data_IF_177702035884
#
_entry.id   IF_177702035884
#
_cell.length_a   1.000
_cell.length_b   1.000
_cell.length_c   1.000
_cell.angle_alpha   90.00
_cell.angle_beta   90.00
_cell.angle_gamma   90.00
#
_symmetry.space_group_name_H-M   'P 1'
#
loop_
_entity.id
_entity.type
_entity.pdbx_description
1 polymer ?
#
# COMPACT_ATOMS: atom_id res chain seq x y z
N UNK A 1 -25.57 10.16 29.58
CA UNK A 1 -25.33 9.51 28.41
C UNK A 1 -23.51 9.66 28.43
N UNK A 2 -22.63 8.89 29.16
CA UNK A 2 -21.17 8.82 29.54
C UNK A 2 -20.91 8.85 27.96
N UNK A 3 -19.76 9.48 27.43
CA UNK A 3 -18.96 9.75 26.29
C UNK A 3 -18.03 8.22 26.97
N UNK A 4 -18.33 7.07 26.55
CA UNK A 4 -17.38 6.20 26.04
C UNK A 4 -15.43 6.53 25.61
N UNK A 5 -15.02 6.89 26.13
CA UNK A 5 -13.83 7.25 26.25
C UNK A 5 -12.96 6.00 25.08
N UNK A 6 -12.86 5.96 23.78
CA UNK A 6 -12.34 5.06 23.09
C UNK A 6 -10.97 4.75 23.55
N UNK A 7 -10.39 3.54 24.33
CA UNK A 7 -8.95 3.47 24.80
C UNK A 7 -8.41 3.16 23.37
N UNK A 8 -7.56 4.13 23.60
CA UNK A 8 -6.44 3.69 22.49
C UNK A 8 -5.33 2.07 22.43
N UNK A 9 -5.41 1.76 21.37
CA UNK A 9 -4.39 0.43 20.79
C UNK A 9 -2.89 0.79 21.47
N UNK A 10 -2.47 -0.19 21.96
CA UNK A 10 -0.65 -0.03 22.07
C UNK A 10 -0.42 0.60 20.76
N UNK A 11 -0.75 0.15 19.99
CA UNK A 11 0.23 1.23 18.47
C UNK A 11 -0.29 2.51 18.57
N UNK A 12 -1.47 2.57 18.96
CA UNK A 12 -1.67 4.33 18.80
C UNK A 12 -1.14 5.02 19.78
N UNK A 13 -0.81 4.18 20.97
CA UNK A 13 -0.08 4.82 22.05
C UNK A 13 1.27 5.46 21.41
N UNK A 14 1.93 3.96 20.88
CA UNK A 14 3.28 4.35 20.37
C UNK A 14 3.66 5.37 19.80
N UNK A 15 2.99 5.51 18.56
CA UNK A 15 2.95 6.43 17.64
C UNK A 15 2.85 7.99 18.08
N UNK A 16 1.85 7.68 19.00
CA UNK A 16 1.74 9.46 19.60
C UNK A 16 2.46 9.58 20.38
N UNK A 17 3.43 9.02 21.80
CA UNK A 17 4.07 9.28 22.00
C UNK A 17 5.72 9.30 21.25
N UNK A 18 5.35 9.00 19.89
CA UNK A 18 6.97 8.81 19.28
C UNK A 18 7.04 10.57 18.56
N UNK A 19 8.34 10.82 18.40
CA UNK A 19 8.66 12.58 17.74
C UNK A 19 8.31 12.39 16.40
N UNK A 20 7.00 13.47 16.14
CA UNK A 20 6.44 13.81 15.17
C UNK A 20 6.97 13.90 13.51
N UNK A 21 8.58 14.65 14.21
CA UNK A 21 9.47 14.71 12.69
C UNK A 21 10.04 13.44 12.51
N UNK A 22 9.49 12.44 13.32
CA UNK A 22 9.90 10.70 12.92
C UNK A 22 9.20 9.83 12.03
N UNK A 23 9.39 9.43 10.53
CA UNK A 23 8.22 8.79 10.33
C UNK A 23 8.52 7.09 10.88
N UNK A 24 8.16 6.56 11.27
CA UNK A 24 7.56 5.38 12.26
C UNK A 24 6.62 4.52 12.36
N UNK A 25 6.21 3.72 12.16
CA UNK A 25 5.39 1.93 12.32
C UNK A 25 5.48 1.85 13.61
N UNK A 26 4.22 1.19 13.93
CA UNK A 26 4.43 -0.05 14.69
C UNK A 26 4.48 -1.62 14.33
N UNK A 27 5.42 -2.23 14.15
CA UNK A 27 4.98 -3.74 14.10
C UNK A 27 5.27 -4.74 14.93
N UNK A 28 4.58 -5.57 15.05
CA UNK A 28 4.25 -6.50 16.65
C UNK A 28 4.58 -5.65 17.85
N UNK A 29 4.17 -4.71 18.29
CA UNK A 29 4.00 -4.17 19.24
C UNK A 29 5.53 -3.27 19.64
N UNK A 30 6.43 -3.25 18.27
CA UNK A 30 7.83 -2.45 18.69
C UNK A 30 7.42 -1.59 17.41
N UNK A 31 8.38 -0.01 17.71
CA UNK A 31 8.14 1.30 17.01
C UNK A 31 9.64 0.85 16.17
N UNK A 32 9.10 1.00 14.84
CA UNK A 32 10.28 1.24 14.06
C UNK A 32 10.14 2.06 12.93
N UNK A 33 11.37 2.51 12.81
CA UNK A 33 11.60 3.76 11.95
C UNK A 33 11.59 3.32 10.14
N UNK A 34 10.76 4.38 9.48
CA UNK A 34 10.69 4.35 8.15
C UNK A 34 11.96 5.06 7.49
N UNK A 35 13.01 4.43 6.93
CA UNK A 35 13.90 5.57 6.57
C UNK A 35 13.29 6.32 5.68
N UNK A 36 14.27 7.94 5.13
CA UNK A 36 13.58 8.44 4.28
C UNK A 36 14.15 7.95 2.47
N UNK A 37 12.70 7.77 1.94
CA UNK A 37 12.71 7.73 0.91
C UNK A 37 13.66 7.78 -0.38
N UNK A 38 14.99 7.37 -1.52
CA UNK A 38 15.24 7.80 -2.04
C UNK A 38 14.61 8.33 -3.62
N UNK A 39 15.17 8.86 -4.07
CA UNK A 39 14.49 9.39 -5.39
C UNK A 39 14.04 8.37 -6.36
N UNK A 40 14.60 6.74 -6.76
CA UNK A 40 14.07 6.17 -6.67
C UNK A 40 12.59 5.80 -6.14
N UNK A 41 12.21 5.19 -4.96
CA UNK A 41 11.13 5.00 -4.08
C UNK A 41 10.84 6.39 -4.40
N UNK A 42 10.60 7.47 -4.45
CA UNK A 42 9.52 8.44 -4.52
C UNK A 42 9.26 8.74 -5.97
N UNK A 43 10.25 8.44 -6.67
CA UNK A 43 9.69 8.32 -8.58
C UNK A 43 8.62 7.33 -8.46
N UNK A 44 9.21 5.79 -7.89
CA UNK A 44 7.92 4.79 -8.33
C UNK A 44 6.92 5.11 -7.28
N UNK A 45 6.41 5.80 -6.52
CA UNK A 45 5.83 6.06 -5.74
C UNK A 45 5.05 7.19 -6.56
N UNK A 46 5.47 8.06 -7.01
CA UNK A 46 4.61 9.24 -8.08
C UNK A 46 4.22 8.66 -9.31
N UNK A 47 4.97 7.92 -9.82
CA UNK A 47 4.14 6.62 -11.09
C UNK A 47 2.89 5.88 -10.75
N UNK A 48 2.98 5.12 -9.89
CA UNK A 48 2.02 4.30 -9.17
C UNK A 48 0.77 5.42 -8.69
N UNK A 49 1.19 6.50 -8.40
CA UNK A 49 0.07 7.40 -8.32
C UNK A 49 -0.88 7.82 -9.60
N UNK A 50 0.19 8.55 -10.50
CA UNK A 50 -0.22 8.91 -11.67
C UNK A 50 -1.15 7.74 -12.48
N UNK A 51 -0.37 6.79 -12.33
CA UNK A 51 -0.70 5.62 -12.94
C UNK A 51 -2.54 5.24 -12.99
N UNK A 52 -2.78 4.95 -12.21
CA UNK A 52 -3.77 4.74 -10.54
C UNK A 52 -4.84 5.52 -10.69
N UNK A 53 -4.44 6.92 -10.01
CA UNK A 53 -5.04 7.79 -9.19
C UNK A 53 -6.10 8.32 -10.62
N UNK A 54 -5.59 8.83 -11.77
CA UNK A 54 -6.96 9.58 -12.72
C UNK A 54 -8.09 8.58 -13.17
N UNK A 55 -7.66 7.13 -13.65
CA UNK A 55 -8.61 6.46 -14.26
C UNK A 55 -9.49 5.00 -12.78
N UNK A 56 -8.71 4.81 -11.60
CA UNK A 56 -9.79 4.14 -10.52
C UNK A 56 -9.80 5.57 -9.27
N UNK A 57 -9.41 6.25 -9.26
CA UNK A 57 -10.29 7.76 -8.60
C UNK A 57 -11.03 8.37 -8.73
N UNK A 58 -10.37 9.07 -10.69
CA UNK A 58 -11.42 10.46 -10.55
C UNK A 58 -11.95 9.81 -11.77
N UNK A 59 -12.74 8.64 -12.25
CA UNK A 59 -12.87 7.95 -13.49
C UNK A 59 -12.28 8.46 -14.81
N UNK A 60 -11.30 8.96 -15.05
CA UNK A 60 -10.72 9.20 -16.46
C UNK A 60 -9.92 8.62 -17.41
N UNK A 61 -10.72 8.15 -17.88
CA UNK A 61 -9.92 7.46 -18.71
C UNK A 61 -10.10 5.75 -18.29
N UNK A 62 -10.94 5.53 -16.87
CA UNK A 62 -11.20 4.28 -16.28
C UNK A 62 -12.26 4.35 -15.71
N UNK A 63 -12.54 3.82 -14.72
CA UNK A 63 -13.96 3.38 -14.29
C UNK A 63 -14.30 4.22 -12.84
N UNK A 64 -12.98 4.39 -12.75
CA UNK A 64 -13.55 5.40 -11.16
C UNK A 64 -13.65 4.18 -10.15
N UNK A 65 -14.17 4.45 -9.00
CA UNK A 65 -14.69 3.60 -7.91
C UNK A 65 -13.85 2.86 -7.07
N UNK A 66 -12.53 3.68 -7.06
CA UNK A 66 -11.72 3.75 -5.59
C UNK A 66 -11.95 5.05 -4.96
N UNK A 67 -10.81 4.58 -3.36
CA UNK A 67 -10.10 5.53 -2.88
C UNK A 67 -8.82 5.46 -2.97
N UNK A 68 -7.97 6.35 -3.13
CA UNK A 68 -6.52 5.61 -3.32
C UNK A 68 -5.65 6.35 -2.64
N UNK A 69 -5.21 6.29 -1.65
CA UNK A 69 -4.22 7.23 -0.83
C UNK A 69 -3.10 6.18 -0.37
N UNK A 70 -2.12 8.39 -0.30
CA UNK A 70 -0.18 7.38 -0.12
C UNK A 70 -0.02 7.45 0.88
N UNK A 71 0.59 6.52 1.88
CA UNK A 71 1.06 6.50 3.08
C UNK A 71 0.13 7.04 3.91
N UNK A 72 -1.01 5.99 3.94
CA UNK A 72 -1.96 5.78 4.43
C UNK A 72 -1.44 4.99 6.36
N UNK A 73 -1.61 6.22 7.38
CA UNK A 73 -1.63 4.77 8.67
C UNK A 73 -2.72 4.07 8.88
N UNK A 74 -2.64 3.16 8.55
CA UNK A 74 -3.53 2.20 8.81
C UNK A 74 -3.32 0.93 10.39
N UNK A 75 -4.36 1.31 11.08
CA UNK A 75 -4.37 0.10 11.93
C UNK A 75 -4.96 -1.56 11.66
N UNK A 76 -3.76 -2.47 11.77
CA UNK A 76 -4.18 -4.03 11.90
C UNK A 76 -4.46 -4.70 12.91
N UNK A 77 -4.68 -3.73 14.08
CA UNK A 77 -4.80 -4.48 15.20
C UNK A 77 -4.31 -3.86 16.51
N UNK A 78 -4.21 -4.08 17.93
CA UNK A 78 -3.56 -3.54 18.09
C UNK A 78 -2.37 -3.41 18.26
N UNK A 79 -1.33 -4.08 18.07
CA UNK A 79 0.20 -4.23 18.13
C UNK A 79 0.33 -3.51 16.61
N UNK A 80 0.12 -3.29 15.80
CA UNK A 80 0.25 -2.66 14.20
C UNK A 80 -0.29 -1.72 13.80
N UNK A 81 0.46 -1.03 13.24
CA UNK A 81 -0.13 0.34 12.43
C UNK A 81 1.08 0.53 11.53
N UNK A 82 0.77 0.20 10.03
CA UNK A 82 1.25 0.58 8.98
C UNK A 82 1.52 1.65 8.60
N UNK A 83 2.36 1.66 7.76
CA UNK A 83 2.31 3.09 6.41
C UNK A 83 2.79 2.75 5.05
N UNK A 84 1.94 2.01 4.33
CA UNK A 84 2.30 1.64 3.29
C UNK A 84 2.43 3.09 2.17
N UNK A 85 3.04 2.28 1.30
CA UNK A 85 3.48 3.79 0.38
C UNK A 85 2.62 3.65 -0.61
N UNK A 86 1.31 2.91 -0.99
CA UNK A 86 0.09 3.54 -1.21
C UNK A 86 -1.24 2.00 -0.68
N UNK A 87 -2.22 2.70 -0.49
CA UNK A 87 -3.49 1.98 -0.17
C UNK A 87 -4.82 1.92 -1.33
N UNK A 88 -5.79 1.18 -1.34
CA UNK A 88 -6.85 1.43 -2.04
C UNK A 88 -7.81 0.81 -1.25
N UNK A 89 -9.25 1.62 -1.30
CA UNK A 89 -10.36 0.89 -1.14
C UNK A 89 -11.51 0.88 -2.21
N UNK A 90 -12.32 -0.42 -2.45
CA UNK A 90 -13.66 -0.63 -3.15
C UNK A 90 -14.58 1.09 -2.57
N UNK A 91 -14.85 1.84 -3.32
CA UNK A 91 -16.51 2.92 -2.68
C UNK A 91 -17.16 1.70 -2.64
N UNK A 92 -17.60 1.03 -3.39
CA UNK A 92 -18.74 0.03 -3.23
C UNK A 92 -18.94 -0.45 -1.96
N UNK A 93 -17.42 -0.67 -1.18
CA UNK A 93 -17.48 -1.47 0.14
C UNK A 93 -17.32 -0.39 1.60
N UNK A 94 -16.73 0.58 0.86
CA UNK A 94 -16.34 2.08 1.21
C UNK A 94 -17.33 3.03 1.12
N UNK A 95 -18.46 3.56 1.14
CA UNK A 95 -18.98 4.51 0.42
C UNK A 95 -18.28 5.86 0.60
N UNK A 96 -17.89 6.13 1.84
CA UNK A 96 -17.48 7.55 2.30
C UNK A 96 -15.93 7.07 2.03
N UNK A 97 -15.08 8.52 2.33
CA UNK A 97 -14.01 8.88 2.40
C UNK A 97 -13.51 8.17 3.61
N UNK A 98 -12.30 7.11 3.79
CA UNK A 98 -11.75 7.30 4.85
C UNK A 98 -11.41 8.24 5.65
N UNK A 99 -12.37 8.49 7.11
CA UNK A 99 -11.44 9.65 7.31
C UNK A 99 -11.04 9.96 9.36
N UNK A 100 -10.97 8.23 9.50
CA UNK A 100 -10.56 7.97 10.77
C UNK A 100 -8.75 7.94 10.84
N UNK A 101 -8.07 8.22 12.03
CA UNK A 101 -6.65 8.47 12.17
C UNK A 101 -6.54 7.71 13.74
N UNK A 102 -6.12 6.58 13.39
CA UNK A 102 -5.43 5.74 11.98
C UNK A 102 -6.82 5.02 11.55
N UNK A 103 -6.47 4.92 10.04
CA UNK A 103 -7.70 4.16 9.27
C UNK A 103 -7.73 2.50 9.74
N UNK A 104 -8.32 2.39 10.39
CA UNK A 104 -8.89 0.93 11.26
C UNK A 104 -9.75 -0.04 9.66
N UNK A 105 -10.19 0.76 8.77
CA UNK A 105 -10.69 -0.18 7.81
C UNK A 105 -9.66 -0.48 6.72
N UNK A 106 -10.17 -2.22 6.59
CA UNK A 106 -9.28 -2.80 6.09
C UNK A 106 -9.27 -2.59 4.50
N UNK A 107 -8.27 -2.20 3.92
CA UNK A 107 -7.64 -1.69 2.50
C UNK A 107 -8.01 -3.01 1.16
N UNK A 108 -8.48 -2.87 0.40
CA UNK A 108 -8.47 -3.82 -0.56
C UNK A 108 -7.48 -4.14 -1.23
N UNK A 109 -6.65 -3.28 -1.10
CA UNK A 109 -5.13 -2.93 -1.98
C UNK A 109 -4.23 -2.22 -1.03
N UNK A 110 -3.00 -3.04 -1.31
CA UNK A 110 -1.51 -2.22 -1.06
C UNK A 110 -0.57 -2.22 -1.59
N UNK A 111 0.02 -1.32 -1.70
CA UNK A 111 1.61 -1.25 -2.52
C UNK A 111 2.56 -1.16 -1.44
N UNK A 112 3.82 -1.53 -1.46
CA UNK A 112 4.86 -1.36 -1.41
C UNK A 112 5.77 -1.41 -2.03
N UNK A 113 6.76 -0.47 -1.88
CA UNK A 113 7.92 -0.05 -2.84
C UNK A 113 9.21 -0.08 -2.10
N UNK A 114 10.05 -1.30 -2.49
CA UNK A 114 10.57 -2.18 -1.78
C UNK A 114 11.88 -0.98 -1.79
N UNK A 115 13.02 -1.37 -0.46
CA UNK A 115 14.07 -0.58 -0.70
C UNK A 115 14.92 -1.05 0.01
N UNK A 116 16.27 -1.56 -0.20
CA UNK A 116 17.18 -2.25 0.54
C UNK A 116 17.02 -2.34 2.29
N UNK A 117 16.51 -1.34 3.03
CA UNK A 117 16.43 -1.25 4.06
C UNK A 117 15.04 -1.85 4.88
N UNK A 118 14.01 -2.22 3.80
CA UNK A 118 12.99 -2.15 3.92
C UNK A 118 12.56 -3.72 3.22
N UNK A 119 12.74 -4.22 2.32
CA UNK A 119 12.45 -5.65 1.51
C UNK A 119 12.04 -6.71 2.31
N UNK A 120 13.10 -7.11 3.25
CA UNK A 120 13.24 -8.35 4.19
C UNK A 120 11.43 -8.09 4.94
N UNK A 121 11.36 -6.92 5.81
CA UNK A 121 10.28 -6.77 6.28
C UNK A 121 8.70 -6.65 5.12
N UNK A 122 8.76 -5.98 4.21
CA UNK A 122 7.92 -5.84 3.38
C UNK A 122 7.80 -7.09 2.79
N UNK A 123 8.39 -8.50 2.30
CA UNK A 123 8.27 -9.36 1.86
C UNK A 123 8.04 -10.34 2.63
N UNK A 124 8.57 -10.30 3.96
CA UNK A 124 8.33 -11.21 5.29
C UNK A 124 7.08 -10.40 5.85
N UNK A 125 7.18 -9.63 7.12
CA UNK A 125 6.40 -9.54 7.96
C UNK A 125 4.93 -9.00 7.76
N UNK A 126 5.42 -7.78 6.96
CA UNK A 126 3.77 -7.07 6.48
C UNK A 126 3.46 -8.12 5.47
N UNK A 127 3.78 -8.66 4.41
CA UNK A 127 3.06 -9.67 3.71
C UNK A 127 1.93 -10.41 4.53
N UNK A 128 3.03 -11.14 5.86
CA UNK A 128 1.67 -12.45 6.43
C UNK A 128 0.59 -11.27 7.12
N UNK A 129 1.38 -10.23 7.77
CA UNK A 129 0.04 -9.30 8.27
C UNK A 129 -1.38 -8.70 7.40
N UNK A 130 -0.71 -8.36 5.83
CA UNK A 130 -1.66 -8.20 5.17
C UNK A 130 -2.52 -9.06 4.84
N UNK A 131 -1.98 -10.32 4.72
CA UNK A 131 -2.69 -11.59 4.47
C UNK A 131 -3.30 -11.94 5.78
N UNK A 132 -3.58 -12.12 6.62
CA UNK A 132 -4.30 -12.05 7.96
C UNK A 132 -4.94 -10.82 8.16
N UNK A 133 -4.71 -9.75 7.49
CA UNK A 133 -5.68 -9.10 7.54
C UNK A 133 -6.67 -8.96 7.18
N UNK A 134 -6.78 -9.82 5.89
CA UNK A 134 -7.84 -10.44 4.62
C UNK A 134 -7.73 -9.32 3.67
N UNK A 135 -6.62 -8.65 3.36
CA UNK A 135 -6.25 -7.68 2.22
C UNK A 135 -5.81 -8.57 0.85
N UNK A 136 -6.91 -8.18 -0.35
CA UNK A 136 -7.38 -9.32 -1.16
C UNK A 136 -6.19 -9.11 -2.04
N UNK A 137 -5.56 -7.44 -2.20
CA UNK A 137 -4.23 -7.67 -3.63
C UNK A 137 -3.57 -7.16 -2.89
N UNK A 138 -2.12 -7.47 -3.25
CA UNK A 138 -0.61 -7.00 -2.54
C UNK A 138 0.13 -6.77 -3.55
N UNK A 139 0.79 -5.57 -3.97
CA UNK A 139 1.90 -5.32 -4.96
C UNK A 139 2.86 -5.10 -4.17
N UNK A 140 4.19 -5.43 -4.81
CA UNK A 140 5.17 -4.89 -4.56
C UNK A 140 5.94 -4.27 -5.82
N UNK A 141 6.41 -3.34 -5.72
CA UNK A 141 7.67 -2.49 -6.89
C UNK A 141 8.87 -2.70 -6.44
N UNK A 142 9.73 -3.55 -6.95
CA UNK A 142 10.99 -3.65 -6.49
C UNK A 142 11.95 -2.29 -7.33
N UNK A 143 12.57 -1.22 -7.46
CA UNK A 143 12.99 -0.56 -7.86
C UNK A 143 14.81 -1.15 -8.24
N UNK A 144 15.40 -1.73 -7.28
CA UNK A 144 16.83 -2.36 -7.67
C UNK A 144 16.27 -3.31 -9.17
N UNK A 145 15.27 -4.21 -9.09
CA UNK A 145 15.21 -5.13 -10.23
C UNK A 145 14.38 -4.87 -10.79
N UNK A 146 14.01 -3.54 -11.04
CA UNK A 146 13.24 -3.44 -12.03
C UNK A 146 11.67 -4.20 -12.36
N UNK A 147 11.06 -4.85 -11.24
CA UNK A 147 9.89 -6.02 -11.22
C UNK A 147 9.07 -5.58 -10.18
N UNK A 148 7.88 -5.65 -11.09
CA UNK A 148 6.40 -5.79 -10.69
C UNK A 148 5.61 -6.97 -10.04
N UNK A 149 5.42 -7.14 -8.84
CA UNK A 149 5.39 -8.55 -8.35
C UNK A 149 3.64 -7.98 -7.70
N UNK A 150 2.60 -8.85 -8.17
CA UNK A 150 1.50 -9.16 -7.83
C UNK A 150 1.10 -10.19 -7.25
N UNK A 151 0.44 -9.96 -5.95
CA UNK A 151 -0.11 -11.07 -4.88
C UNK A 151 -1.90 -10.54 -4.76
N UNK A 152 -2.34 -12.02 -4.93
CA UNK A 152 -3.45 -12.01 -4.84
C UNK A 152 -3.79 -13.17 -3.69
N UNK A 153 -4.63 -12.60 -2.56
CA UNK A 153 -4.99 -13.43 -1.91
C UNK A 153 -5.35 -14.90 -1.99
N UNK A 154 -5.04 -15.82 -1.31
CA UNK A 154 -5.67 -17.15 -1.71
C UNK A 154 -5.75 -17.56 0.02
N UNK A 155 -6.54 -18.87 0.35
CA UNK A 155 -6.79 -19.37 1.47
C UNK A 155 -6.06 -19.54 2.53
N UNK A 156 -4.96 -19.88 2.12
CA UNK A 156 -3.30 -20.00 2.52
C UNK A 156 -2.71 -19.48 2.59
N UNK A 157 -2.38 -18.72 1.75
CA UNK A 157 -1.44 -17.65 1.83
C UNK A 157 -1.02 -16.81 0.33
N UNK A 158 -0.66 -15.76 0.02
CA UNK A 158 -0.93 -15.05 -1.15
C UNK A 158 -0.21 -15.76 -1.97
N UNK A 159 -0.90 -15.72 -2.99
CA UNK A 159 -0.19 -16.22 -4.50
C UNK A 159 0.03 -15.15 -5.36
N UNK A 160 1.71 -15.43 -5.54
CA UNK A 160 1.98 -14.38 -6.59
C UNK A 160 1.40 -14.72 -8.14
N UNK A 161 0.50 -14.07 -8.70
CA UNK A 161 0.19 -14.31 -9.69
C UNK A 161 0.39 -13.40 -11.05
N UNK A 162 1.55 -12.24 -10.97
CA UNK A 162 1.89 -11.98 -11.88
C UNK A 162 3.31 -11.48 -11.70
N UNK A 163 4.23 -11.57 -12.18
CA UNK A 163 5.72 -10.66 -12.15
C UNK A 163 5.87 -10.31 -13.42
N UNK A 164 6.70 -8.62 -13.59
CA UNK A 164 6.96 -7.78 -14.82
C UNK A 164 8.00 -7.06 -14.62
N UNK A 165 8.45 -7.31 -16.19
CA UNK A 165 9.94 -5.96 -15.88
C UNK A 165 9.50 -4.85 -16.61
N UNK A 166 10.14 -3.98 -17.03
CA UNK A 166 9.25 -2.93 -17.69
C UNK A 166 9.70 -2.87 -18.69
N UNK A 167 9.81 -3.83 -20.01
CA UNK A 167 9.37 -3.78 -20.92
C UNK A 167 7.82 -4.57 -21.19
N UNK A 168 7.51 -4.86 -20.39
CA UNK A 168 5.90 -5.21 -20.33
C UNK A 168 5.01 -4.58 -20.13
N UNK A 169 3.90 -4.76 -20.39
CA UNK A 169 2.28 -4.05 -20.55
C UNK A 169 1.32 -5.38 -19.72
N UNK A 170 0.56 -4.74 -18.51
CA UNK A 170 0.15 -6.02 -17.86
C UNK A 170 -0.94 -5.35 -17.33
N UNK A 171 -2.06 -6.24 -16.93
CA UNK A 171 -3.78 -5.88 -16.48
C UNK A 171 -3.11 -6.59 -15.24
N UNK A 172 -2.61 -5.88 -14.63
CA UNK A 172 -2.45 -6.15 -13.46
C UNK A 172 -3.90 -6.53 -12.05
N UNK A 173 -4.02 -7.23 -11.44
CA UNK A 173 -5.29 -7.07 -10.23
C UNK A 173 -4.92 -6.42 -9.26
N UNK A 174 -6.11 -5.73 -8.87
CA UNK A 174 -7.32 -5.51 -8.95
C UNK A 174 -7.64 -4.12 -10.07
N UNK A 175 -6.71 -3.85 -11.48
CA UNK A 175 -6.77 -2.97 -11.80
C UNK A 175 -6.88 -3.10 -13.36
N UNK A 176 -7.43 -4.39 -13.35
CA UNK A 176 -7.02 -5.49 -14.13
C UNK A 176 -8.14 -4.60 -16.27
N UNK A 177 -8.50 -3.80 -16.32
CA UNK A 177 -9.30 -2.66 -16.72
C UNK A 177 -8.29 -1.54 -17.25
N UNK A 178 -7.02 -1.48 -17.17
CA UNK A 178 -6.27 -1.00 -17.74
C UNK A 178 -4.89 -1.68 -17.55
N UNK A 179 -4.33 -1.75 -19.23
CA UNK A 179 -3.35 -1.59 -19.34
C UNK A 179 -1.99 -1.18 -19.04
N UNK A 180 -1.34 -1.16 -18.01
CA UNK A 180 -0.29 -0.84 -17.39
C UNK A 180 1.28 -0.89 -18.11
N UNK A 181 1.47 0.06 -18.53
CA UNK A 181 3.39 0.09 -19.08
C UNK A 181 4.01 -0.33 -17.75
N UNK A 182 4.89 -1.52 -17.54
CA UNK A 182 5.44 -1.29 -16.22
C UNK A 182 6.54 -0.25 -16.27
N UNK A 183 7.53 0.02 -17.38
CA UNK A 183 8.95 0.72 -17.35
C UNK A 183 8.16 1.83 -16.67
N UNK A 184 6.84 2.78 -16.55
CA UNK A 184 6.58 4.01 -15.86
C UNK A 184 6.66 3.91 -14.24
N UNK A 185 7.11 2.52 -13.86
CA UNK A 185 7.35 2.48 -12.42
C UNK A 185 8.70 2.58 -11.77
N UNK A 186 9.65 2.70 -12.89
CA UNK A 186 10.95 2.62 -12.86
C UNK A 186 11.80 3.69 -13.81
N UNK A 187 11.00 4.97 -13.93
CA UNK A 187 11.43 6.39 -14.62
C UNK A 187 11.43 5.80 -15.94
N UNK A 188 11.23 5.05 -16.49
CA UNK A 188 11.07 5.12 -18.06
C UNK A 188 10.07 5.50 -18.94
N UNK A 189 10.56 6.36 -20.12
CA UNK A 189 9.33 6.99 -20.67
C UNK A 189 8.71 5.80 -21.91
N UNK A 190 7.39 6.19 -21.83
CA UNK A 190 6.97 5.77 -23.07
C UNK A 190 7.40 5.71 -24.47
N UNK A 191 7.70 4.53 -25.34
CA UNK A 191 8.49 4.99 -26.34
C UNK A 191 7.20 5.53 -27.49
N UNK A 192 7.70 6.61 -27.82
CA UNK A 192 6.57 6.46 -28.98
C UNK A 192 6.57 6.03 -30.43
#
# INVERSE_FOLDING_TARGET
>A
MGEATLQRSRAEELIAAADPERRVEVLAGALVEKAAPSWEHSDAQGAVAELLRPRFRSGRGGPGGWWLLLEPDISFGPDDLCRPDAAGWRRERVPQTPSSFPISLRPDWICEILSPSTARRDLGYKRDLYWHAGVPHYWVVDVEREMLLVFRREPSAYALILTAGPDERVRAEPFESFEMPVGLLFGRDLEV
#
